data_IF_985112805471
#
_entry.id   IF_985112805471
#
_cell.length_a   1.000
_cell.length_b   1.000
_cell.length_c   1.000
_cell.angle_alpha   90.00
_cell.angle_beta   90.00
_cell.angle_gamma   90.00
#
_symmetry.space_group_name_H-M   'P 1'
#
loop_
_entity.id
_entity.type
_entity.pdbx_description
1 polymer ?
#
# COMPACT_ATOMS: atom_id res chain seq x y z
N UNK A 1 1.74 -6.36 4.04
CA UNK A 1 1.44 -6.27 4.71
C UNK A 1 1.45 -4.33 4.78
N UNK A 2 0.00 -3.73 5.90
CA UNK A 2 0.06 -2.44 5.08
C UNK A 2 1.36 -1.90 6.15
N UNK A 3 1.02 -0.14 5.15
CA UNK A 3 2.32 0.95 5.89
C UNK A 3 2.08 0.71 7.63
N UNK A 4 0.76 1.19 7.56
CA UNK A 4 0.20 1.07 8.98
C UNK A 4 0.67 -0.02 9.86
N UNK A 5 -0.02 -1.32 9.37
CA UNK A 5 0.42 -2.38 10.57
C UNK A 5 2.39 -2.61 10.55
N UNK A 6 3.64 -1.99 9.62
CA UNK A 6 4.53 -1.73 9.98
C UNK A 6 4.91 -0.74 10.70
N UNK A 7 4.17 0.50 10.86
CA UNK A 7 4.30 1.73 11.82
C UNK A 7 3.80 1.27 12.92
N UNK A 8 2.78 0.39 13.50
CA UNK A 8 2.34 -0.09 14.08
C UNK A 8 3.48 -1.07 15.12
N UNK A 9 3.78 -2.09 14.17
CA UNK A 9 4.94 -3.42 14.69
C UNK A 9 6.35 -2.75 15.36
N UNK A 10 6.63 -1.82 14.86
CA UNK A 10 7.93 -0.72 15.20
C UNK A 10 7.75 0.13 16.45
N UNK A 11 6.38 0.62 17.00
CA UNK A 11 5.98 1.44 17.67
C UNK A 11 5.51 0.08 18.89
N UNK A 12 5.22 -0.96 19.00
CA UNK A 12 4.80 -2.08 19.80
C UNK A 12 6.31 -2.62 20.43
N UNK A 13 7.05 -2.27 19.66
CA UNK A 13 8.49 -3.17 19.59
C UNK A 13 9.51 -2.00 20.51
N UNK A 14 9.54 -0.94 19.83
CA UNK A 14 10.18 0.45 20.45
C UNK A 14 9.66 0.31 21.89
N UNK A 15 7.99 0.36 21.93
CA UNK A 15 7.99 0.93 23.71
C UNK A 15 7.83 -0.67 24.32
N UNK A 16 7.75 -1.49 23.93
CA UNK A 16 8.69 -2.79 24.70
C UNK A 16 10.10 -3.01 25.21
N UNK A 17 11.02 -1.83 24.05
CA UNK A 17 12.36 -2.35 24.53
C UNK A 17 12.28 -1.12 25.64
N UNK A 18 11.52 -0.01 25.44
CA UNK A 18 11.89 1.09 26.56
C UNK A 18 11.31 0.41 27.97
N UNK A 19 10.01 -0.23 28.45
CA UNK A 19 9.76 -0.87 29.24
C UNK A 19 10.55 -1.82 29.84
N UNK A 20 11.42 -2.54 28.68
CA UNK A 20 12.46 -3.58 29.62
C UNK A 20 13.75 -2.73 30.02
N UNK A 21 14.10 -1.51 29.95
CA UNK A 21 15.24 -0.81 29.78
C UNK A 21 15.30 -0.01 31.12
N UNK A 22 14.34 0.79 31.03
CA UNK A 22 14.12 1.88 31.93
C UNK A 22 13.22 1.19 33.43
N UNK A 23 14.56 1.58 34.19
CA UNK A 23 14.18 0.95 35.93
C UNK A 23 13.30 2.08 36.01
N UNK A 24 12.49 3.30 35.80
CA UNK A 24 12.27 4.52 36.29
C UNK A 24 10.61 4.70 36.10
N UNK A 25 10.28 3.19 34.99
CA UNK A 25 8.86 3.42 34.56
C UNK A 25 8.22 2.08 34.87
N UNK A 26 6.93 2.32 36.52
CA UNK A 26 6.58 1.84 37.03
C UNK A 26 5.78 0.66 36.24
N UNK A 27 5.55 -0.52 36.27
CA UNK A 27 5.64 -1.50 35.29
C UNK A 27 3.78 -1.79 35.14
N UNK A 28 3.46 -1.28 35.90
CA UNK A 28 2.02 -0.79 36.39
C UNK A 28 1.80 0.52 34.60
N UNK A 29 2.38 1.45 35.04
CA UNK A 29 2.52 2.23 33.66
C UNK A 29 2.87 1.55 32.53
N UNK A 30 3.53 0.40 32.32
CA UNK A 30 4.29 -0.23 31.19
C UNK A 30 3.26 -0.93 30.93
N UNK A 31 2.53 -1.62 31.51
CA UNK A 31 1.57 -2.46 31.08
C UNK A 31 0.33 -1.87 30.52
N UNK A 32 0.35 -0.45 31.16
CA UNK A 32 -1.33 0.77 31.00
C UNK A 32 -0.78 0.80 29.23
N UNK A 33 0.48 1.19 29.20
CA UNK A 33 1.04 1.78 27.57
C UNK A 33 0.65 0.65 26.72
N UNK A 34 1.23 -0.66 27.15
CA UNK A 34 1.02 -1.48 26.49
C UNK A 34 -0.38 -2.18 25.74
N UNK A 35 -1.07 -2.23 26.96
CA UNK A 35 -2.52 -2.87 26.47
C UNK A 35 -3.42 -1.27 25.96
N UNK A 36 -2.84 -0.30 25.95
CA UNK A 36 -3.63 0.77 25.34
C UNK A 36 -3.29 0.61 23.90
N UNK A 37 -2.20 0.69 23.44
CA UNK A 37 -1.01 0.24 22.11
C UNK A 37 -1.70 -0.94 21.52
N UNK A 38 -2.30 -1.96 22.29
CA UNK A 38 -2.90 -3.10 21.47
C UNK A 38 -4.47 -2.98 21.62
N UNK A 39 -4.74 -2.21 22.48
CA UNK A 39 -6.42 -1.94 22.09
C UNK A 39 -6.71 -0.91 21.25
N UNK A 40 -5.86 0.37 21.21
CA UNK A 40 -5.98 1.04 20.05
C UNK A 40 -5.74 0.22 18.51
N UNK A 41 -5.11 -0.69 18.59
CA UNK A 41 -4.58 -1.59 17.29
C UNK A 41 -5.82 -2.43 16.96
N UNK A 42 -6.42 -2.82 18.03
CA UNK A 42 -7.75 -3.94 17.97
C UNK A 42 -8.91 -2.61 17.43
N UNK A 43 -8.99 -1.67 17.91
CA UNK A 43 -9.81 -1.05 17.40
C UNK A 43 -10.10 -0.56 16.07
N UNK A 44 -8.44 -0.24 15.72
CA UNK A 44 -8.39 0.13 14.32
C UNK A 44 -8.43 -0.70 13.02
N UNK A 45 -8.30 -1.85 13.95
CA UNK A 45 -8.50 -2.87 12.78
C UNK A 45 -9.75 -3.51 12.89
N UNK A 46 -10.54 -2.97 13.48
CA UNK A 46 -12.23 -3.55 13.79
C UNK A 46 -13.13 -2.85 13.13
N UNK A 47 -12.82 -1.69 12.94
CA UNK A 47 -13.10 -0.24 12.45
C UNK A 47 -13.01 -0.17 11.19
N UNK A 48 -11.78 -0.64 10.80
CA UNK A 48 -11.48 -0.71 9.12
C UNK A 48 -11.98 -2.05 8.45
N UNK A 49 -12.58 -2.90 9.03
CA UNK A 49 -13.54 -3.80 8.17
C UNK A 49 -14.78 -3.45 8.18
N UNK A 50 -15.44 -2.28 9.30
CA UNK A 50 -16.88 -1.83 9.27
C UNK A 50 -17.02 -0.85 8.65
N UNK A 51 -15.83 -0.14 8.26
CA UNK A 51 -15.72 1.24 7.76
C UNK A 51 -15.28 1.12 6.39
N UNK A 52 -15.67 1.65 5.27
CA UNK A 52 -15.01 1.89 4.29
C UNK A 52 -13.80 2.97 3.78
N UNK A 53 -14.74 3.82 4.55
CA UNK A 53 -13.77 5.20 4.84
C UNK A 53 -12.72 5.21 6.12
N UNK A 54 -12.68 4.43 6.77
CA UNK A 54 -11.71 4.00 7.72
C UNK A 54 -10.87 3.28 7.04
N UNK A 55 -11.00 2.62 6.61
CA UNK A 55 -10.37 1.21 5.68
C UNK A 55 -9.64 2.00 4.56
N UNK A 56 -9.89 3.04 4.12
CA UNK A 56 -9.17 3.76 2.75
C UNK A 56 -8.31 4.61 3.17
N UNK A 57 -9.00 5.04 4.55
CA UNK A 57 -7.81 6.54 5.58
C UNK A 57 -6.49 5.36 5.76
N UNK A 58 -6.84 3.91 6.19
CA UNK A 58 -5.54 3.34 7.08
C UNK A 58 -5.30 2.50 6.02
N UNK A 59 -5.44 2.23 4.62
CA UNK A 59 -5.11 0.98 3.99
C UNK A 59 -5.36 2.42 2.37
N UNK A 60 -3.83 2.41 2.24
CA UNK A 60 -3.30 2.87 0.95
C UNK A 60 -3.70 1.78 0.04
N UNK A 61 -4.12 2.17 -1.26
CA UNK A 61 -5.74 1.30 -2.30
C UNK A 61 -4.10 1.39 -3.11
N UNK A 62 -3.80 0.06 -4.11
CA UNK A 62 -3.07 0.16 -5.30
C UNK A 62 -3.41 0.84 -6.03
N UNK A 63 -2.69 2.15 -6.72
CA UNK A 63 -3.47 3.27 -8.03
C UNK A 63 -2.53 2.67 -9.29
N UNK A 64 -3.20 2.52 -10.23
CA UNK A 64 -3.12 2.24 -11.61
C UNK A 64 -2.89 3.37 -11.85
N UNK A 65 -1.46 3.51 -12.86
CA UNK A 65 -0.56 4.99 -13.10
C UNK A 65 -0.47 4.81 -14.84
N UNK A 66 0.15 3.55 -15.64
CA UNK A 66 -0.48 3.43 -16.60
C UNK A 66 -1.30 2.52 -16.96
N UNK A 67 -2.30 2.29 -18.20
CA UNK A 67 -2.93 1.46 -18.63
C UNK A 67 -2.48 1.07 -20.54
N UNK A 68 -2.30 0.41 -20.92
CA UNK A 68 -1.77 0.15 -22.34
C UNK A 68 -1.38 0.95 -22.85
N UNK A 69 -0.52 1.13 -22.26
CA UNK A 69 0.56 2.04 -23.00
C UNK A 69 0.16 3.95 -22.55
N UNK A 70 -1.25 4.02 -22.23
CA UNK A 70 -1.50 5.11 -21.78
C UNK A 70 -1.23 5.91 -20.46
N UNK A 71 -0.81 7.15 -20.09
CA UNK A 71 -0.80 7.54 -18.37
C UNK A 71 -1.98 7.74 -17.95
N UNK A 72 -2.37 7.16 -16.92
CA UNK A 72 -3.89 7.86 -16.23
C UNK A 72 -3.42 9.07 -15.06
N UNK A 73 -3.17 10.65 -15.87
CA UNK A 73 -2.64 11.57 -15.25
C UNK A 73 -3.59 11.82 -13.84
N UNK A 74 -4.81 11.69 -13.90
CA UNK A 74 -5.39 11.65 -12.49
C UNK A 74 -5.15 10.74 -11.63
N UNK A 75 -4.92 9.84 -11.76
CA UNK A 75 -4.29 8.69 -10.27
C UNK A 75 -2.96 9.27 -9.89
N UNK A 76 -2.35 9.50 -11.03
CA UNK A 76 -0.47 9.95 -10.95
C UNK A 76 -0.67 11.54 -10.50
N UNK A 77 -1.92 12.06 -10.87
CA UNK A 77 -1.70 13.69 -9.14
C UNK A 77 -2.41 13.35 -8.36
N UNK A 78 -3.47 11.95 -7.86
CA UNK A 78 -4.01 12.00 -6.53
C UNK A 78 -2.57 11.01 -5.43
N UNK A 79 -1.91 10.52 -6.53
CA UNK A 79 -0.48 9.38 -5.90
C UNK A 79 0.41 10.35 -5.54
N UNK A 80 0.63 11.17 -6.40
CA UNK A 80 1.66 12.62 -6.15
C UNK A 80 2.83 12.18 -6.86
N UNK A 81 2.45 10.83 -8.25
CA UNK A 81 3.75 10.29 -9.18
C UNK A 81 4.19 11.24 -9.96
N UNK A 82 5.54 11.66 -10.52
CA UNK A 82 5.17 12.16 -11.95
C UNK A 82 5.59 10.92 -13.17
N UNK A 83 5.53 11.15 -14.05
CA UNK A 83 5.39 10.49 -15.53
C UNK A 83 6.95 10.05 -15.53
N UNK A 84 8.07 10.99 -15.10
CA UNK A 84 9.62 10.06 -15.49
C UNK A 84 9.49 9.20 -14.13
N UNK A 85 8.90 9.18 -13.08
CA UNK A 85 8.73 7.77 -12.36
C UNK A 85 8.56 6.04 -12.96
N UNK A 86 7.29 6.75 -13.03
CA UNK A 86 6.63 5.45 -14.00
C UNK A 86 7.46 5.09 -14.99
N UNK A 87 7.98 5.98 -15.87
CA UNK A 87 9.34 5.84 -17.58
C UNK A 87 10.62 5.25 -16.19
N UNK A 88 11.24 5.18 -15.17
CA UNK A 88 12.15 4.87 -14.16
C UNK A 88 11.56 3.57 -14.14
N UNK A 89 10.69 3.49 -13.21
CA UNK A 89 10.09 1.65 -12.99
C UNK A 89 9.81 0.88 -13.91
N UNK A 90 9.44 1.30 -15.58
CA UNK A 90 9.52 0.86 -16.62
C UNK A 90 10.83 0.45 -16.72
N UNK A 91 11.83 1.19 -16.93
CA UNK A 91 13.37 1.03 -17.30
C UNK A 91 14.02 -0.37 -16.42
N UNK A 92 13.42 -0.05 -14.93
CA UNK A 92 13.98 -0.71 -14.13
C UNK A 92 13.69 -2.52 -14.06
N UNK A 93 12.46 -2.12 -14.95
CA UNK A 93 12.14 -3.79 -15.43
C UNK A 93 13.03 -4.72 -16.37
N UNK A 94 13.75 -3.56 -17.15
CA UNK A 94 14.12 -4.06 -18.20
C UNK A 94 13.90 -3.73 -19.89
N UNK A 95 12.58 -3.05 -19.70
CA UNK A 95 11.66 -2.74 -20.74
C UNK A 95 11.66 -1.35 -21.43
N UNK A 96 11.82 -1.13 -22.73
CA UNK A 96 12.18 0.03 -22.80
C UNK A 96 11.32 1.10 -24.15
N UNK A 97 9.85 0.24 -24.29
CA UNK A 97 9.12 0.72 -25.06
C UNK A 97 8.12 0.38 -24.16
N UNK A 98 7.05 1.43 -23.53
CA UNK A 98 5.75 1.61 -23.06
C UNK A 98 4.79 1.06 -23.74
N UNK A 99 5.07 0.95 -24.76
CA UNK A 99 4.00 0.38 -25.93
C UNK A 99 3.57 -1.48 -25.37
N UNK A 100 4.84 -2.05 -24.99
CA UNK A 100 5.04 -3.07 -24.63
C UNK A 100 4.95 -3.26 -23.10
N UNK A 101 4.35 -2.17 -22.42
CA UNK A 101 3.73 -2.00 -20.99
C UNK A 101 2.03 -2.42 -21.57
N UNK A 102 1.40 -3.55 -20.65
CA UNK A 102 0.08 -3.94 -20.19
C UNK A 102 -0.75 -2.76 -18.55
N UNK A 103 0.37 -2.46 -18.25
CA UNK A 103 0.08 -1.93 -16.48
C UNK A 103 1.33 -1.40 -15.69
N UNK A 104 1.09 -0.32 -15.23
CA UNK A 104 1.88 0.13 -13.89
C UNK A 104 1.06 0.05 -13.32
N UNK A 105 1.22 -0.13 -11.96
CA UNK A 105 0.47 -0.43 -10.70
C UNK A 105 1.43 0.56 -9.33
N UNK A 106 1.10 1.15 -8.90
CA UNK A 106 2.04 1.58 -7.48
C UNK A 106 1.17 0.99 -6.56
N UNK A 107 2.02 0.03 -5.83
CA UNK A 107 1.20 -0.57 -4.59
C UNK A 107 1.18 0.27 -3.41
N UNK A 108 1.05 -0.32 -2.08
CA UNK A 108 0.86 0.24 -0.97
C UNK A 108 1.89 0.59 -0.40
N UNK A 109 3.27 -0.45 -0.52
CA UNK A 109 4.38 0.26 0.63
C UNK A 109 5.05 1.12 -0.90
N UNK A 110 4.72 1.50 -1.80
CA UNK A 110 5.00 2.95 -2.89
C UNK A 110 5.81 1.66 -3.68
N UNK A 111 6.07 0.51 -4.01
CA UNK A 111 6.98 0.12 -4.96
C UNK A 111 6.18 -0.08 -6.27
N UNK A 112 6.87 -0.07 -7.12
CA UNK A 112 6.19 0.11 -8.67
C UNK A 112 5.93 -1.56 -8.93
N UNK A 113 5.03 -1.89 -9.45
CA UNK A 113 4.63 -3.44 -10.29
C UNK A 113 4.70 -2.95 -11.40
N UNK A 114 5.49 -3.42 -12.49
CA UNK A 114 5.35 -3.32 -14.07
C UNK A 114 4.89 -5.07 -14.75
N UNK A 115 3.28 -4.55 -15.28
CA UNK A 115 2.87 -5.68 -16.21
C UNK A 115 2.99 -5.55 -17.66
N UNK A 116 3.67 -6.46 -17.98
CA UNK A 116 4.10 -6.65 -19.34
C UNK A 116 2.80 -7.04 -20.53
N UNK A 117 3.09 -6.51 -21.84
CA UNK A 117 1.52 -7.10 -22.60
C UNK A 117 2.05 -8.21 -23.20
N UNK A 118 1.11 -8.84 -23.23
CA UNK A 118 1.10 -10.72 -23.65
C UNK A 118 -0.40 -10.83 -24.86
N UNK A 119 0.04 -11.70 -25.52
CA UNK A 119 -1.35 -12.11 -26.37
C UNK A 119 -2.16 -12.43 -25.85
N UNK A 120 -2.34 -13.21 -24.57
CA UNK A 120 -3.40 -13.82 -23.91
C UNK A 120 -3.46 -13.30 -22.65
N UNK A 121 -3.31 -12.24 -22.42
CA UNK A 121 -3.01 -11.02 -21.04
C UNK A 121 -4.53 -10.84 -20.42
N UNK A 122 -4.79 -11.75 -19.83
CA UNK A 122 -6.10 -11.51 -18.65
C UNK A 122 -5.49 -11.27 -17.75
N UNK A 123 -6.61 -9.92 -17.45
CA UNK A 123 -6.62 -8.70 -16.27
C UNK A 123 -6.61 -9.09 -14.98
N UNK A 124 -6.81 -10.42 -14.45
CA UNK A 124 -7.23 -11.03 -13.26
C UNK A 124 -6.15 -10.55 -12.20
N UNK A 125 -4.97 -10.29 -12.29
CA UNK A 125 -3.91 -9.18 -11.34
C UNK A 125 -4.77 -7.92 -11.05
N UNK A 126 -4.64 -7.57 -11.82
CA UNK A 126 -5.71 -5.60 -11.94
C UNK A 126 -6.83 -5.45 -10.95
N UNK A 127 -7.37 -6.57 -10.66
CA UNK A 127 -8.85 -6.72 -10.04
C UNK A 127 -8.41 -5.86 -8.72
N UNK A 128 -9.17 -4.40 -8.22
CA UNK A 128 -9.16 -3.98 -7.22
C UNK A 128 -7.75 -3.04 -6.75
N UNK A 129 -7.44 -2.91 -8.29
CA UNK A 129 -6.51 -1.36 -8.21
C UNK A 129 -7.46 -0.52 -8.56
N UNK A 130 -7.52 0.62 -7.99
CA UNK A 130 -7.75 1.95 -8.28
C UNK A 130 -7.70 2.22 -9.42
N UNK A 131 -8.76 2.40 -10.64
CA UNK A 131 -8.78 3.11 -11.86
C UNK A 131 -8.80 1.81 -12.67
N UNK A 132 -8.20 0.27 -12.08
CA UNK A 132 -8.11 -0.47 -12.92
C UNK A 132 -10.01 -1.54 -13.83
N UNK A 133 -9.81 -2.11 -14.94
CA UNK A 133 -11.02 -2.41 -15.27
C UNK A 133 -11.87 -3.39 -14.35
N UNK A 134 -12.97 -2.50 -14.05
CA UNK A 134 -13.97 -3.29 -12.91
C UNK A 134 -14.43 -4.72 -14.08
N UNK A 135 -14.42 -5.71 -13.46
CA UNK A 135 -14.29 -6.66 -13.21
C UNK A 135 -14.38 -7.60 -15.27
N UNK A 136 -13.73 -8.00 -15.34
CA UNK A 136 -13.68 -8.73 -17.02
C UNK A 136 -14.68 -9.93 -15.93
N UNK A 137 -15.63 -9.80 -16.76
CA UNK A 137 -16.60 -10.79 -16.79
C UNK A 137 -16.29 -11.74 -18.10
N UNK A 138 -16.25 -12.63 -18.12
CA UNK A 138 -15.50 -13.73 -19.22
C UNK A 138 -14.64 -14.72 -18.41
#
# INVERSE_FOLDING_TARGET
MNAFDFVVTVALGSTLATIMLSKDVALAEGVAAFATLIGLQFAISWLSVRSSTVSDLVKSEPALLLYRGEFLRDQMRRSRVVESEVRAAVRGHGIAALDSVDAVVLETDGSFTVVRRAEDSHTSSLVGVVGGPERAEG
#
